data_IF_374925676616
#
_entry.id   IF_374925676616
#
_cell.length_a   1.000
_cell.length_b   1.000
_cell.length_c   1.000
_cell.angle_alpha   90.00
_cell.angle_beta   90.00
_cell.angle_gamma   90.00
#
_symmetry.space_group_name_H-M   'P 1'
#
loop_
_entity.id
_entity.type
_entity.pdbx_description
1 polymer ?
#
# COMPACT_ATOMS: atom_id res chain seq x y z
N UNK A 1 -21.20 4.95 -64.55
CA UNK A 1 -22.64 5.68 -65.38
C UNK A 1 -23.44 6.31 -64.24
N UNK A 2 -23.61 7.92 -64.31
CA UNK A 2 -24.42 8.47 -63.21
C UNK A 2 -25.82 7.93 -63.32
N UNK A 3 -26.58 8.13 -62.37
CA UNK A 3 -27.98 8.56 -62.93
C UNK A 3 -28.43 9.25 -61.46
N UNK A 4 -28.46 10.69 -61.75
CA UNK A 4 -29.38 10.98 -60.75
C UNK A 4 -30.93 10.51 -60.84
N UNK A 5 -32.15 10.92 -60.37
CA UNK A 5 -33.09 11.61 -60.41
C UNK A 5 -33.66 12.00 -59.20
N UNK A 6 -33.98 13.01 -58.74
CA UNK A 6 -35.39 13.61 -57.78
C UNK A 6 -36.57 13.15 -58.11
N UNK A 7 -37.14 13.19 -57.21
CA UNK A 7 -38.73 13.51 -57.20
C UNK A 7 -39.28 14.15 -55.91
N UNK A 8 -39.76 15.27 -55.25
CA UNK A 8 -39.78 16.25 -54.50
C UNK A 8 -41.18 15.80 -54.15
N UNK A 9 -41.91 15.44 -52.99
CA UNK A 9 -43.45 16.63 -52.79
C UNK A 9 -43.10 16.81 -51.39
N UNK A 10 -43.87 18.34 -51.26
CA UNK A 10 -43.97 19.03 -49.92
C UNK A 10 -45.25 18.50 -49.48
N UNK A 11 -45.42 18.68 -48.10
CA UNK A 11 -45.56 20.17 -47.34
C UNK A 11 -46.42 19.43 -45.98
N UNK A 12 -45.73 19.68 -44.93
CA UNK A 12 -46.58 20.36 -43.24
C UNK A 12 -45.68 20.03 -41.91
N UNK A 13 -45.61 21.60 -41.58
CA UNK A 13 -44.96 21.91 -40.38
C UNK A 13 -46.18 20.99 -39.53
N UNK A 14 -45.36 20.56 -38.35
CA UNK A 14 -46.10 20.32 -36.87
C UNK A 14 -45.01 20.54 -36.04
N UNK A 15 -44.83 21.25 -35.04
CA UNK A 15 -43.98 21.73 -33.94
C UNK A 15 -44.85 21.22 -33.13
N UNK A 16 -44.46 19.39 -32.68
CA UNK A 16 -44.45 19.33 -31.27
C UNK A 16 -43.73 19.45 -30.45
N UNK A 17 -44.20 20.21 -29.21
CA UNK A 17 -43.12 20.93 -28.32
C UNK A 17 -42.96 19.24 -27.45
N UNK A 18 -42.34 18.88 -27.18
CA UNK A 18 -41.76 18.18 -26.07
C UNK A 18 -42.48 18.67 -25.06
N UNK A 19 -42.90 17.77 -23.99
CA UNK A 19 -43.15 18.52 -22.92
C UNK A 19 -41.97 17.75 -21.96
N UNK A 20 -40.96 18.72 -21.29
CA UNK A 20 -40.50 18.51 -20.10
C UNK A 20 -41.34 17.91 -19.02
N UNK A 21 -41.36 16.89 -18.88
CA UNK A 21 -42.08 16.08 -17.53
C UNK A 21 -40.94 16.68 -16.50
N UNK A 22 -41.02 17.77 -15.33
CA UNK A 22 -40.52 17.66 -14.37
C UNK A 22 -40.88 16.45 -13.30
N UNK A 23 -41.03 15.29 -13.56
CA UNK A 23 -41.12 14.72 -12.01
C UNK A 23 -39.77 14.50 -11.21
N UNK A 24 -39.93 15.56 -10.10
CA UNK A 24 -39.17 15.23 -9.29
C UNK A 24 -39.54 13.89 -8.49
N UNK A 25 -38.58 13.26 -8.09
CA UNK A 25 -38.84 11.47 -7.67
C UNK A 25 -38.76 11.83 -5.91
N UNK A 26 -39.70 12.57 -5.01
CA UNK A 26 -39.56 12.69 -4.26
C UNK A 26 -38.96 11.47 -3.22
N UNK A 27 -37.69 11.20 -2.58
CA UNK A 27 -36.87 10.29 -1.59
C UNK A 27 -38.20 9.62 -0.68
N UNK A 28 -38.51 8.67 -0.80
CA UNK A 28 -39.68 7.87 0.63
C UNK A 28 -39.13 7.90 1.70
N UNK A 29 -37.84 7.85 1.52
CA UNK A 29 -37.06 7.78 3.20
C UNK A 29 -36.62 8.57 3.65
N UNK A 30 -36.93 10.13 3.28
CA UNK A 30 -36.39 11.44 3.61
C UNK A 30 -37.64 11.97 4.61
N UNK A 31 -37.91 10.95 5.76
CA UNK A 31 -39.50 11.29 6.46
C UNK A 31 -38.79 11.61 8.25
N UNK A 32 -37.45 11.42 8.06
CA UNK A 32 -37.04 12.24 9.61
C UNK A 32 -36.35 14.14 9.39
N UNK A 33 -36.68 14.11 10.73
CA UNK A 33 -35.74 15.74 11.19
C UNK A 33 -34.84 15.79 11.11
N UNK A 34 -34.00 16.73 10.22
CA UNK A 34 -32.29 16.93 10.47
C UNK A 34 -31.82 16.32 11.34
N UNK A 35 -32.03 16.49 12.43
CA UNK A 35 -31.24 16.38 13.73
C UNK A 35 -31.93 15.14 13.91
N UNK A 36 -32.39 14.08 14.07
CA UNK A 36 -33.07 12.83 14.75
C UNK A 36 -32.60 12.16 13.94
N UNK A 37 -31.13 11.83 14.75
CA UNK A 37 -30.02 10.36 14.06
C UNK A 37 -30.77 9.24 14.46
N UNK A 38 -31.63 8.68 15.37
CA UNK A 38 -31.97 7.45 16.00
C UNK A 38 -33.62 7.38 14.91
N UNK A 39 -33.76 8.26 14.46
CA UNK A 39 -34.87 7.99 12.97
C UNK A 39 -34.29 7.95 12.14
N UNK A 40 -33.33 8.64 11.48
CA UNK A 40 -32.23 8.34 10.42
C UNK A 40 -31.92 6.75 9.92
N UNK A 41 -31.27 6.54 11.66
CA UNK A 41 -30.82 4.95 11.27
C UNK A 41 -31.32 4.15 10.94
N UNK A 42 -32.94 4.58 11.48
CA UNK A 42 -33.94 3.35 11.68
C UNK A 42 -34.63 2.94 9.75
N UNK A 43 -34.62 4.76 9.17
CA UNK A 43 -34.80 4.80 7.88
C UNK A 43 -34.02 4.34 7.38
N UNK A 44 -32.50 4.43 7.30
CA UNK A 44 -31.13 3.99 6.66
C UNK A 44 -31.77 2.38 6.57
N UNK A 45 -31.69 1.76 7.41
CA UNK A 45 -31.78 0.10 7.50
C UNK A 45 -32.96 0.27 7.11
N UNK A 46 -34.28 0.35 6.75
CA UNK A 46 -35.52 0.23 6.16
C UNK A 46 -35.48 0.35 4.27
N UNK A 47 -34.18 1.56 4.33
CA UNK A 47 -34.04 1.41 2.62
C UNK A 47 -32.76 0.63 2.22
N UNK A 48 -31.97 0.18 3.06
CA UNK A 48 -30.74 -0.38 2.43
C UNK A 48 -30.93 -2.27 2.50
N UNK A 49 -32.16 -2.47 3.07
CA UNK A 49 -33.20 -3.13 3.25
C UNK A 49 -33.80 -3.92 1.85
N UNK A 50 -34.55 -2.93 1.65
CA UNK A 50 -35.34 -2.29 0.00
C UNK A 50 -34.26 -2.90 -1.03
N UNK A 51 -33.05 -2.09 -1.01
CA UNK A 51 -31.85 -2.27 -1.84
C UNK A 51 -31.56 -3.91 -2.24
N UNK A 52 -31.02 -4.20 -0.93
CA UNK A 52 -30.83 -5.64 -0.95
C UNK A 52 -32.13 -6.66 -1.40
N UNK A 53 -33.43 -6.21 -1.09
CA UNK A 53 -34.49 -6.99 -1.78
C UNK A 53 -34.48 -7.04 -3.24
N UNK A 54 -34.22 -5.53 -4.17
CA UNK A 54 -33.92 -5.45 -5.06
C UNK A 54 -33.09 -6.03 -5.68
N UNK A 55 -31.75 -6.21 -5.72
CA UNK A 55 -30.40 -7.16 -6.06
C UNK A 55 -30.88 -8.17 -6.54
N UNK A 56 -31.62 -8.64 -4.92
CA UNK A 56 -32.06 -10.21 -4.75
C UNK A 56 -32.93 -11.14 -5.73
N UNK A 57 -34.13 -10.03 -6.29
CA UNK A 57 -35.16 -10.24 -7.13
C UNK A 57 -35.30 -9.94 -8.43
N UNK A 58 -34.21 -8.77 -8.42
CA UNK A 58 -34.28 -8.25 -10.27
C UNK A 58 -33.07 -8.00 -10.63
N UNK A 59 -32.28 -8.74 -10.99
CA UNK A 59 -31.00 -8.55 -11.68
C UNK A 59 -30.77 -8.12 -12.69
N UNK A 60 -32.47 -7.99 -13.86
CA UNK A 60 -31.93 -7.24 -15.04
C UNK A 60 -32.71 -5.88 -14.85
N UNK A 61 -32.75 -5.34 -13.32
CA UNK A 61 -32.63 -4.08 -13.52
C UNK A 61 -31.70 -3.25 -12.56
N UNK A 62 -30.53 -3.87 -12.37
CA UNK A 62 -29.25 -3.58 -11.66
C UNK A 62 -29.47 -1.51 -11.93
N UNK A 63 -29.35 -1.29 -13.08
CA UNK A 63 -29.70 0.43 -12.52
C UNK A 63 -30.99 1.26 -11.82
N UNK A 64 -32.02 0.65 -11.66
CA UNK A 64 -33.05 0.63 -11.09
C UNK A 64 -32.87 0.72 -9.17
N UNK A 65 -32.18 -0.71 -9.15
CA UNK A 65 -31.53 -1.00 -7.74
C UNK A 65 -30.12 0.15 -7.26
N UNK A 66 -29.28 0.70 -7.95
CA UNK A 66 -28.73 1.59 -8.22
C UNK A 66 -28.90 2.92 -7.78
N UNK A 67 -30.30 3.14 -9.00
CA UNK A 67 -31.11 4.63 -8.47
C UNK A 67 -31.49 4.64 -6.73
N UNK A 68 -31.93 3.32 -6.26
CA UNK A 68 -32.83 3.10 -5.09
C UNK A 68 -31.87 3.13 -3.81
N UNK A 69 -30.30 2.74 -4.26
CA UNK A 69 -29.41 2.87 -3.44
C UNK A 69 -28.61 4.52 -3.22
N UNK A 70 -28.89 5.32 -3.81
CA UNK A 70 -28.29 6.73 -4.31
C UNK A 70 -29.74 7.01 -3.37
N UNK A 71 -31.27 7.02 -3.18
CA UNK A 71 -31.66 7.62 -2.12
C UNK A 71 -31.81 7.12 -0.93
N UNK A 72 -30.87 6.02 -0.43
CA UNK A 72 -30.84 5.79 0.94
C UNK A 72 -28.97 6.40 1.14
N UNK A 73 -28.48 7.25 0.09
CA UNK A 73 -27.34 8.13 1.12
C UNK A 73 -27.75 9.11 1.26
N UNK A 74 -28.96 9.89 0.88
CA UNK A 74 -29.59 11.88 0.76
C UNK A 74 -29.60 11.39 2.17
N UNK A 75 -30.46 10.31 2.72
CA UNK A 75 -30.70 10.26 4.47
C UNK A 75 -29.76 11.20 5.18
N UNK A 76 -28.41 11.52 4.93
CA UNK A 76 -27.49 11.61 5.65
C UNK A 76 -27.37 13.24 5.02
N UNK A 77 -27.51 13.56 4.13
CA UNK A 77 -26.96 14.07 3.01
C UNK A 77 -27.24 16.04 3.29
N UNK A 78 -28.71 16.43 4.75
CA UNK A 78 -29.04 17.28 5.07
C UNK A 78 -28.74 17.88 6.48
N UNK A 79 -27.33 17.90 6.61
CA UNK A 79 -26.60 18.46 7.69
C UNK A 79 -25.48 19.49 8.10
N UNK A 80 -26.34 20.56 6.87
CA UNK A 80 -25.63 22.01 7.19
C UNK A 80 -26.00 22.92 8.30
N UNK A 81 -25.50 23.47 9.13
CA UNK A 81 -26.39 24.36 10.06
C UNK A 81 -27.17 25.17 9.72
N UNK A 82 -28.27 25.52 9.68
CA UNK A 82 -28.38 26.96 9.52
C UNK A 82 -28.56 28.09 10.44
N UNK A 83 -28.16 29.08 10.47
CA UNK A 83 -28.00 30.42 11.41
C UNK A 83 -29.57 30.77 11.98
N UNK A 84 -28.99 31.31 13.49
CA UNK A 84 -30.35 31.63 14.06
C UNK A 84 -30.87 33.40 13.58
N UNK A 85 -31.56 33.33 14.14
CA UNK A 85 -31.86 35.18 14.31
C UNK A 85 -31.36 35.83 15.30
N UNK A 86 -30.70 37.28 14.82
CA UNK A 86 -30.35 38.04 15.67
C UNK A 86 -31.52 38.36 17.02
N UNK A 87 -31.45 38.83 18.12
CA UNK A 87 -31.70 39.46 19.74
C UNK A 87 -30.91 40.22 19.77
N UNK A 88 -31.15 41.72 19.66
CA UNK A 88 -30.48 42.75 20.73
C UNK A 88 -30.06 42.73 21.80
N UNK A 89 -28.87 43.04 22.11
CA UNK A 89 -28.66 44.12 24.01
C UNK A 89 -28.55 43.63 24.94
N UNK A 90 -27.24 43.33 25.05
CA UNK A 90 -26.88 44.30 26.48
C UNK A 90 -25.30 43.68 26.90
N UNK A 91 -24.65 44.63 27.22
CA UNK A 91 -23.13 44.96 27.39
C UNK A 91 -22.24 44.01 28.13
N UNK A 92 -22.06 43.08 28.21
CA UNK A 92 -20.66 42.44 29.21
C UNK A 92 -19.34 42.50 28.32
N UNK A 93 -18.37 42.52 29.46
CA UNK A 93 -16.94 42.95 28.46
C UNK A 93 -16.70 41.87 27.92
N UNK A 94 -16.48 42.21 26.82
CA UNK A 94 -15.47 40.57 25.80
C UNK A 94 -14.33 39.84 26.75
N UNK A 95 -13.93 38.81 26.66
CA UNK A 95 -12.71 38.39 26.57
C UNK A 95 -12.19 37.74 25.06
N UNK A 96 -11.09 38.38 25.03
CA UNK A 96 -9.88 38.62 24.11
C UNK A 96 -10.12 37.12 23.09
N UNK A 97 -10.70 38.02 22.15
CA UNK A 97 -10.90 36.25 20.87
C UNK A 97 -9.18 35.82 20.88
N UNK A 98 -9.30 35.00 21.22
CA UNK A 98 -8.18 33.91 20.94
C UNK A 98 -8.48 33.68 19.39
N UNK A 99 -7.96 34.39 18.52
CA UNK A 99 -7.79 33.58 17.10
C UNK A 99 -7.49 32.04 16.77
N UNK A 100 -8.54 31.01 16.66
CA UNK A 100 -8.22 29.59 16.72
C UNK A 100 -7.19 29.37 15.31
N UNK A 101 -5.89 28.85 15.14
CA UNK A 101 -5.15 28.75 14.27
C UNK A 101 -6.31 28.60 12.63
N UNK A 102 -5.46 28.88 11.50
CA UNK A 102 -6.54 28.70 10.27
C UNK A 102 -5.90 27.20 9.83
N UNK A 103 -6.82 26.39 9.77
CA UNK A 103 -6.37 25.24 8.95
C UNK A 103 -6.53 25.27 7.68
N UNK A 104 -5.54 24.68 6.52
CA UNK A 104 -4.85 24.92 5.69
C UNK A 104 -5.34 23.17 5.04
N UNK A 105 -5.62 23.10 4.14
CA UNK A 105 -6.00 21.55 3.49
C UNK A 105 -5.10 21.39 2.30
N UNK A 106 -4.10 20.27 2.06
CA UNK A 106 -3.28 20.33 0.82
C UNK A 106 -3.72 18.43 0.37
N UNK A 107 -3.31 18.53 -0.86
CA UNK A 107 -3.57 17.33 -1.79
C UNK A 107 -2.27 16.38 -1.57
N UNK A 108 -2.28 15.31 -1.15
CA UNK A 108 -0.94 13.96 -0.95
C UNK A 108 -0.55 14.26 -2.22
N UNK A 109 0.29 15.10 -2.93
CA UNK A 109 0.56 15.21 -4.38
C UNK A 109 2.48 15.71 -4.44
N UNK A 110 3.17 15.04 -5.07
CA UNK A 110 4.40 15.03 -4.80
C UNK A 110 5.21 16.73 -5.14
N UNK A 111 4.35 17.71 -5.28
CA UNK A 111 4.53 19.31 -4.91
C UNK A 111 4.29 19.47 -3.44
N UNK A 112 4.02 18.67 -3.23
CA UNK A 112 3.65 18.98 -1.42
C UNK A 112 4.42 17.82 -0.44
N UNK A 113 4.46 16.71 -0.71
CA UNK A 113 5.05 15.74 -0.52
C UNK A 113 6.08 14.78 -1.04
N UNK A 114 6.82 14.21 -0.17
CA UNK A 114 7.75 13.26 -0.66
C UNK A 114 7.17 11.85 -0.29
N UNK A 115 6.80 11.16 -1.69
CA UNK A 115 6.40 9.44 -1.70
C UNK A 115 7.60 8.78 -1.24
N UNK A 116 7.21 8.09 -0.52
CA UNK A 116 8.35 6.75 0.35
C UNK A 116 7.46 5.67 -0.63
N UNK A 117 8.23 4.61 -0.85
CA UNK A 117 8.19 3.33 -1.90
C UNK A 117 6.91 3.45 -2.82
N UNK A 118 6.11 2.12 -3.14
CA UNK A 118 5.22 2.76 -4.70
C UNK A 118 3.76 3.35 -3.89
N UNK A 119 3.51 4.82 -4.38
CA UNK A 119 2.45 4.98 -4.85
C UNK A 119 1.85 5.64 -6.03
N UNK A 120 0.64 5.81 -5.75
CA UNK A 120 -0.17 6.49 -7.24
C UNK A 120 -1.12 7.23 -7.29
N UNK A 121 -1.72 8.40 -7.33
CA UNK A 121 -2.54 9.35 -7.23
C UNK A 121 -3.76 8.69 -8.04
N UNK A 122 -4.76 8.91 -7.66
CA UNK A 122 -5.90 7.65 -8.13
C UNK A 122 -7.14 8.77 -7.84
N UNK A 123 -8.29 9.03 -8.31
CA UNK A 123 -9.43 9.68 -8.09
C UNK A 123 -9.57 10.54 -6.73
N UNK A 124 -8.40 11.42 -7.08
CA UNK A 124 -8.04 12.54 -5.82
C UNK A 124 -7.49 12.11 -4.44
N UNK A 125 -6.95 11.23 -4.09
CA UNK A 125 -6.12 10.34 -3.11
C UNK A 125 -5.05 9.39 -3.90
N UNK A 126 -3.84 9.54 -2.47
CA UNK A 126 -2.91 8.82 -2.61
C UNK A 126 -2.55 7.53 -2.16
N UNK A 127 -2.83 6.60 -3.17
CA UNK A 127 -2.52 4.98 -2.97
C UNK A 127 -1.36 4.17 -3.01
N UNK A 128 -1.54 3.74 -1.76
CA UNK A 128 -0.13 2.69 -1.43
C UNK A 128 -0.11 1.32 -0.42
N UNK A 129 0.44 1.04 -0.59
CA UNK A 129 0.26 -0.81 -0.06
C UNK A 129 1.52 -1.65 0.39
N UNK A 130 2.88 -1.19 0.13
CA UNK A 130 3.64 -1.59 0.58
C UNK A 130 4.15 -1.73 1.56
N UNK A 131 5.17 -2.54 2.52
CA UNK A 131 5.19 -2.65 3.70
C UNK A 131 6.51 -1.08 3.57
N UNK A 132 6.01 -0.39 4.50
CA UNK A 132 6.85 1.00 5.35
C UNK A 132 6.99 2.35 3.78
N UNK A 133 5.74 1.91 3.23
CA UNK A 133 5.17 3.00 1.97
C UNK A 133 4.52 4.32 2.70
N UNK A 134 4.63 5.32 2.64
CA UNK A 134 4.25 6.46 2.82
C UNK A 134 4.65 7.79 2.04
N UNK A 135 4.90 8.54 3.01
CA UNK A 135 4.98 10.02 2.82
C UNK A 135 6.00 10.87 3.61
N UNK A 136 6.37 11.99 3.44
CA UNK A 136 7.31 12.65 4.33
C UNK A 136 7.64 13.95 3.94
N UNK A 137 7.17 14.83 4.60
CA UNK A 137 7.48 16.23 4.54
C UNK A 137 7.15 17.12 5.24
N UNK A 138 7.39 18.72 5.11
CA UNK A 138 8.05 19.65 6.51
C UNK A 138 6.37 20.48 6.15
N UNK A 139 6.43 20.94 7.86
CA UNK A 139 5.91 22.21 8.00
C UNK A 139 6.01 23.30 9.14
N UNK A 140 5.75 24.06 8.96
CA UNK A 140 6.00 25.46 9.91
C UNK A 140 4.68 25.68 10.34
N UNK A 141 4.03 25.18 11.93
CA UNK A 141 3.29 24.68 12.25
C UNK A 141 3.30 23.67 13.47
N UNK A 142 2.01 24.03 13.97
CA UNK A 142 1.87 22.36 15.17
C UNK A 142 1.27 21.72 15.16
N UNK A 143 0.05 21.60 13.70
CA UNK A 143 -0.75 20.57 13.94
C UNK A 143 -0.70 19.90 12.36
N UNK A 144 -1.06 18.51 12.46
CA UNK A 144 -1.24 17.98 11.47
C UNK A 144 -2.30 16.79 11.40
N UNK A 145 -3.30 16.65 10.14
CA UNK A 145 -4.24 15.65 10.32
C UNK A 145 -4.30 15.30 9.37
N UNK A 146 -4.13 13.85 9.06
CA UNK A 146 -4.30 13.08 7.56
C UNK A 146 -5.56 12.72 8.16
N UNK A 147 -6.13 12.50 6.74
CA UNK A 147 -7.67 11.94 6.00
C UNK A 147 -7.38 10.83 5.27
N UNK A 148 -7.16 9.44 6.14
CA UNK A 148 -6.91 8.29 5.64
C UNK A 148 -8.07 7.24 5.22
N UNK A 149 -8.31 6.60 4.26
CA UNK A 149 -8.81 5.16 3.71
C UNK A 149 -8.37 3.95 3.77
N UNK A 150 -9.45 3.16 3.86
CA UNK A 150 -8.82 2.18 3.77
C UNK A 150 -9.67 1.23 2.47
N UNK A 151 -9.01 0.26 1.31
CA UNK A 151 -9.12 -0.25 0.42
C UNK A 151 -10.64 -1.06 0.81
N UNK A 152 -11.06 -1.94 1.67
CA UNK A 152 -12.58 -2.77 1.78
C UNK A 152 -12.04 -3.45 3.36
N UNK A 153 -13.30 -3.86 3.73
CA UNK A 153 -13.11 -4.63 4.65
C UNK A 153 -12.98 -6.48 5.05
N UNK A 154 -11.92 -7.16 3.71
CA UNK A 154 -11.36 -7.48 3.70
C UNK A 154 -9.81 -7.18 3.28
N UNK A 155 -9.56 -6.17 3.26
CA UNK A 155 -8.26 -5.66 2.73
C UNK A 155 -7.67 -4.67 4.53
N UNK A 156 -7.83 -3.85 4.65
CA UNK A 156 -6.96 -2.50 5.34
C UNK A 156 -8.27 -2.61 6.62
N UNK A 157 -9.48 -2.79 6.31
CA UNK A 157 -10.47 -2.56 7.22
C UNK A 157 -10.59 -4.19 7.80
N UNK A 158 -9.88 -5.57 7.74
CA UNK A 158 -10.59 -6.63 8.14
C UNK A 158 -9.66 -6.32 9.69
N UNK A 159 -11.16 -7.45 10.24
CA UNK A 159 -10.86 -7.61 11.95
C UNK A 159 -9.74 -8.43 12.22
N UNK A 160 -9.31 -9.08 11.10
CA UNK A 160 -7.91 -10.33 11.66
C UNK A 160 -6.75 -9.89 10.82
N UNK A 161 -6.69 -8.39 9.95
CA UNK A 161 -5.39 -8.06 9.34
C UNK A 161 -5.50 -6.89 8.87
N UNK A 162 -5.96 -5.79 9.98
CA UNK A 162 -6.21 -4.11 9.30
C UNK A 162 -4.88 -3.99 9.06
N UNK A 163 -4.46 -2.41 8.47
CA UNK A 163 -3.46 -2.00 8.00
C UNK A 163 -3.31 -1.26 9.65
N UNK A 164 -1.86 -1.22 9.64
CA UNK A 164 -0.83 -0.53 10.96
C UNK A 164 -0.23 0.71 10.55
N UNK A 165 -0.03 1.71 11.16
CA UNK A 165 0.18 3.44 10.57
C UNK A 165 0.81 3.45 11.86
N UNK A 166 2.29 4.12 11.86
CA UNK A 166 3.11 4.99 11.91
C UNK A 166 3.06 6.27 11.25
N UNK A 167 3.01 7.42 12.42
CA UNK A 167 3.38 8.63 12.25
C UNK A 167 4.34 8.86 13.18
N UNK A 168 5.37 9.83 12.81
CA UNK A 168 6.73 10.12 13.20
C UNK A 168 6.16 12.06 12.95
N UNK A 169 6.94 12.42 13.88
CA UNK A 169 7.50 14.07 13.97
C UNK A 169 8.41 14.36 14.93
N UNK A 170 9.58 14.97 13.57
CA UNK A 170 11.21 15.19 13.65
C UNK A 170 11.71 13.95 14.52
N UNK A 171 11.71 12.33 13.97
CA UNK A 171 12.10 11.28 14.33
C UNK A 171 11.63 10.39 15.27
N UNK A 172 10.46 11.40 15.74
CA UNK A 172 9.69 10.46 17.18
C UNK A 172 8.32 10.10 16.88
N UNK A 173 8.10 8.58 17.31
CA UNK A 173 7.19 8.00 16.85
C UNK A 173 5.91 9.04 18.29
N UNK A 174 4.78 9.87 16.70
CA UNK A 174 3.40 10.06 17.65
C UNK A 174 2.57 9.03 17.55
N UNK A 175 1.95 8.23 16.77
CA UNK A 175 1.15 7.80 16.75
C UNK A 175 1.56 5.83 16.27
N UNK A 176 1.23 5.29 16.69
CA UNK A 176 1.17 4.02 16.15
C UNK A 176 -0.37 3.36 16.44
N UNK A 177 -1.12 3.06 15.36
CA UNK A 177 -2.63 2.89 14.96
C UNK A 177 -2.95 1.81 14.13
N UNK A 178 -4.07 1.39 14.50
CA UNK A 178 -4.62 0.49 13.48
C UNK A 178 -5.61 1.13 12.30
N UNK A 179 -6.19 0.74 11.49
CA UNK A 179 -7.33 1.20 10.67
C UNK A 179 -8.70 0.33 11.53
N UNK A 180 -9.63 1.02 11.93
CA UNK A 180 -10.82 1.00 12.33
C UNK A 180 -12.31 0.99 11.80
N UNK A 181 -12.15 2.12 10.93
CA UNK A 181 -13.29 2.84 10.21
C UNK A 181 -12.46 2.95 8.76
N UNK A 182 -13.91 3.02 7.86
CA UNK A 182 -13.32 3.50 6.75
C UNK A 182 -12.92 4.29 6.03
N UNK A 183 -13.14 5.63 7.27
CA UNK A 183 -11.97 6.78 6.88
C UNK A 183 -11.73 7.58 7.91
N UNK A 184 -10.44 7.57 8.58
CA UNK A 184 -9.92 7.77 9.69
C UNK A 184 -9.22 9.30 9.57
N UNK A 185 -9.83 10.23 10.99
CA UNK A 185 -8.78 11.38 10.73
C UNK A 185 -7.62 11.01 11.68
N UNK A 186 -6.65 11.12 11.57
CA UNK A 186 -5.18 10.64 12.32
C UNK A 186 -4.38 11.95 12.75
N UNK A 187 -4.57 12.35 13.94
CA UNK A 187 -4.06 13.87 14.66
C UNK A 187 -2.35 13.52 15.14
N UNK A 188 -1.80 15.10 14.58
CA UNK A 188 -0.57 14.91 15.31
C UNK A 188 -0.38 16.47 15.92
N UNK A 189 -0.01 16.62 16.90
CA UNK A 189 -0.07 17.99 17.89
C UNK A 189 1.82 18.12 17.94
N UNK A 190 2.36 18.67 17.89
CA UNK A 190 3.53 19.51 18.28
C UNK A 190 3.63 20.03 19.85
N UNK A 191 4.67 20.43 20.65
CA UNK A 191 4.74 20.55 21.60
C UNK A 191 4.64 22.44 21.51
N UNK A 192 5.24 22.91 20.41
CA UNK A 192 5.37 24.42 19.66
C UNK A 192 5.36 24.54 18.72
N UNK A 193 4.70 25.63 18.56
CA UNK A 193 5.18 26.40 16.87
C UNK A 193 5.92 26.36 16.68
N UNK A 194 6.66 25.32 15.22
CA UNK A 194 7.62 25.93 14.33
C UNK A 194 7.90 24.54 13.02
N UNK A 195 8.76 24.66 12.47
CA UNK A 195 9.64 23.74 11.71
C UNK A 195 9.31 22.22 12.17
N UNK A 196 8.57 21.26 11.32
CA UNK A 196 8.29 20.01 11.57
C UNK A 196 8.70 19.60 10.63
N UNK A 197 9.67 17.81 11.01
CA UNK A 197 9.29 17.19 9.94
C UNK A 197 8.50 15.51 9.95
N UNK A 198 7.63 15.56 9.20
CA UNK A 198 6.59 14.66 9.44
C UNK A 198 6.87 13.21 8.67
N UNK A 199 6.71 12.41 8.84
CA UNK A 199 6.71 10.39 8.02
C UNK A 199 5.54 10.34 8.49
N UNK A 200 4.80 9.56 7.39
CA UNK A 200 3.47 8.69 7.69
C UNK A 200 4.08 7.70 6.97
N UNK A 201 3.88 6.34 7.61
CA UNK A 201 4.08 5.27 6.97
C UNK A 201 2.93 3.93 7.34
N UNK A 202 2.77 3.29 6.33
CA UNK A 202 1.92 1.72 6.44
C UNK A 202 2.84 0.99 6.90
N UNK A 203 3.52 0.44 8.07
CA UNK A 203 4.03 -0.73 8.19
C UNK A 203 3.93 -2.13 8.45
N UNK A 204 2.26 -2.29 8.18
CA UNK A 204 1.56 -3.56 7.52
C UNK A 204 2.01 -4.08 6.29
N UNK A 205 2.17 -5.09 5.61
CA UNK A 205 2.43 -5.58 4.25
C UNK A 205 0.97 -5.34 3.28
N UNK A 206 1.74 -5.29 1.97
CA UNK A 206 0.65 -5.21 1.17
C UNK A 206 0.02 -6.37 0.84
N UNK A 207 0.16 -7.55 1.18
CA UNK A 207 -0.58 -8.59 0.65
C UNK A 207 -2.01 -8.55 1.42
N UNK A 208 -2.36 -7.88 3.03
CA UNK A 208 -3.86 -7.70 3.68
C UNK A 208 -3.77 -6.42 3.25
N UNK A 209 -3.71 -5.36 2.60
CA UNK A 209 -4.81 -4.48 2.43
C UNK A 209 -3.48 -3.36 2.25
N UNK A 210 -4.74 -2.14 1.05
CA UNK A 210 -3.93 -0.96 0.91
C UNK A 210 -4.58 -0.10 1.50
N UNK A 211 -4.38 1.20 1.52
CA UNK A 211 -4.78 2.52 2.09
C UNK A 211 -4.56 3.40 1.54
N UNK A 212 -5.46 5.05 0.98
CA UNK A 212 -4.97 5.92 0.78
C UNK A 212 -5.30 7.58 1.39
N UNK A 213 -4.20 8.22 1.33
CA UNK A 213 -4.72 9.53 1.89
C UNK A 213 -5.31 10.37 0.90
N UNK A 214 -6.68 10.89 1.46
CA UNK A 214 -7.45 11.69 0.98
C UNK A 214 -6.86 12.98 0.75
N UNK A 215 -6.70 13.59 2.19
CA UNK A 215 -6.23 15.10 2.38
C UNK A 215 -5.66 15.17 3.61
N UNK A 216 -4.64 15.56 3.47
CA UNK A 216 -3.52 16.45 4.92
C UNK A 216 -3.88 17.87 4.95
N UNK A 217 -4.22 18.01 6.50
CA UNK A 217 -4.69 19.51 6.77
C UNK A 217 -3.76 19.89 7.80
N UNK A 218 -3.92 21.06 8.15
CA UNK A 218 -2.37 21.86 8.80
C UNK A 218 -2.95 22.89 9.24
N UNK A 219 -2.38 23.98 10.34
CA UNK A 219 -2.29 25.30 10.58
C UNK A 219 -1.13 26.02 9.86
N UNK A 220 -0.29 25.25 9.16
CA UNK A 220 0.61 25.92 8.34
C UNK A 220 0.14 26.15 6.75
N UNK A 221 1.14 27.37 6.11
CA UNK A 221 0.49 27.75 4.97
C UNK A 221 0.60 27.03 4.21
N UNK A 222 1.71 26.08 4.17
CA UNK A 222 2.59 25.81 3.25
C UNK A 222 3.03 24.15 3.67
N UNK A 223 3.03 23.16 2.85
CA UNK A 223 3.77 21.96 3.01
C UNK A 223 4.69 21.94 2.27
N UNK A 224 5.58 21.04 2.51
CA UNK A 224 7.15 21.09 1.58
C UNK A 224 7.13 19.80 1.31
N UNK A 225 7.35 19.12 0.53
CA UNK A 225 8.89 17.28 0.58
C UNK A 225 9.82 17.92 1.27
N UNK A 226 10.38 16.84 1.64
CA UNK A 226 11.84 16.72 2.27
C UNK A 226 12.46 16.40 1.25
N UNK A 227 13.55 17.00 1.29
CA UNK A 227 14.68 16.00 0.11
C UNK A 227 14.67 14.51 -0.35
N UNK A 228 14.67 13.97 -1.55
CA UNK A 228 14.95 13.05 -1.93
C UNK A 228 16.50 12.72 -1.60
N UNK A 229 16.94 11.55 -1.01
CA UNK A 229 18.29 11.15 -0.61
C UNK A 229 18.92 10.77 -1.81
N UNK A 230 20.51 10.73 -1.64
CA UNK A 230 21.43 10.49 -2.40
C UNK A 230 21.72 8.99 -2.64
N UNK A 231 20.77 8.28 -2.55
CA UNK A 231 21.02 7.06 -2.64
C UNK A 231 19.94 6.62 -2.48
N UNK A 232 19.47 5.31 -3.42
CA UNK A 232 18.27 4.89 -3.37
C UNK A 232 18.15 3.41 -3.82
N UNK A 233 17.76 2.56 -2.38
CA UNK A 233 17.39 0.69 -2.27
C UNK A 233 16.40 0.45 -3.10
N UNK A 234 16.30 -0.61 -3.76
CA UNK A 234 14.70 -1.43 -3.46
C UNK A 234 14.56 -2.45 -3.13
N UNK A 235 14.09 -3.29 -2.06
CA UNK A 235 13.80 -4.22 -1.81
C UNK A 235 12.92 -5.14 -2.50
N UNK A 236 12.96 -6.34 -2.82
CA UNK A 236 12.48 -7.56 -3.43
C UNK A 236 12.17 -8.64 -2.96
N UNK A 237 11.27 -9.15 -2.23
CA UNK A 237 11.29 -9.71 -1.42
C UNK A 237 10.15 -10.46 -0.99
N UNK A 238 9.87 -11.53 0.13
CA UNK A 238 8.91 -12.27 0.72
C UNK A 238 8.64 -12.08 2.18
N UNK A 239 8.30 -12.90 2.97
CA UNK A 239 7.52 -12.26 4.42
C UNK A 239 8.70 -12.19 4.86
N UNK A 240 10.20 -12.47 4.55
CA UNK A 240 11.45 -12.03 5.71
C UNK A 240 11.62 -10.55 5.38
N UNK A 241 11.45 -9.88 4.19
CA UNK A 241 11.30 -8.63 3.68
C UNK A 241 10.20 -7.70 4.40
N UNK A 242 9.35 -8.49 4.19
CA UNK A 242 7.85 -7.44 5.22
C UNK A 242 8.35 -7.60 6.49
N UNK A 243 9.46 -8.12 7.31
CA UNK A 243 9.47 -8.08 8.67
C UNK A 243 7.93 -9.28 9.07
N UNK A 244 7.37 -10.30 8.78
CA UNK A 244 6.77 -10.99 9.13
C UNK A 244 6.54 -11.75 10.44
N UNK A 245 6.06 -11.43 11.41
CA UNK A 245 6.02 -12.23 12.75
C UNK A 245 6.84 -11.92 13.74
N UNK A 246 7.79 -10.97 12.82
CA UNK A 246 9.52 -10.21 13.92
C UNK A 246 8.41 -9.88 15.13
N UNK A 247 7.97 -9.67 15.86
CA UNK A 247 7.24 -9.14 16.44
C UNK A 247 6.59 -9.79 18.20
N UNK A 248 6.52 -11.33 17.60
CA UNK A 248 5.42 -12.25 18.52
C UNK A 248 6.22 -13.51 17.90
N UNK A 249 6.24 -14.68 19.24
CA UNK A 249 6.95 -15.55 19.18
C UNK A 249 5.68 -16.83 18.84
N UNK A 250 5.19 -16.67 19.23
CA UNK A 250 3.40 -17.87 18.95
C UNK A 250 2.30 -17.05 18.47
N UNK A 251 1.69 -17.76 17.96
CA UNK A 251 -0.42 -17.59 17.84
C UNK A 251 0.00 -17.43 16.06
N UNK A 252 -1.04 -17.63 15.41
CA UNK A 252 -1.43 -16.97 14.06
C UNK A 252 -0.72 -15.59 13.76
N UNK A 253 -0.03 -15.11 12.56
CA UNK A 253 0.26 -13.72 12.30
C UNK A 253 -1.20 -13.10 11.75
N UNK A 254 -0.84 -11.96 12.63
CA UNK A 254 -1.90 -10.86 12.06
C UNK A 254 -0.68 -9.38 11.96
N UNK A 255 -1.42 -8.62 11.03
CA UNK A 255 -0.77 -7.12 10.62
C UNK A 255 -0.89 -5.98 12.22
N UNK A 256 -1.47 -6.60 13.42
CA UNK A 256 -2.01 -6.00 14.00
C UNK A 256 -0.18 -5.99 14.99
N UNK A 257 0.26 -6.68 14.98
CA UNK A 257 1.67 -6.92 15.72
C UNK A 257 2.91 -6.84 14.58
N UNK A 258 2.17 -6.88 13.29
CA UNK A 258 3.80 -6.70 12.51
C UNK A 258 4.40 -5.07 12.28
N UNK A 259 5.63 -5.17 12.06
CA UNK A 259 5.84 -3.68 12.10
C UNK A 259 7.20 -3.62 11.10
N UNK A 260 6.80 -3.28 9.93
CA UNK A 260 7.95 -3.55 9.11
C UNK A 260 9.13 -2.31 9.11
N UNK A 261 9.15 -1.38 10.36
CA UNK A 261 10.36 -0.44 10.92
C UNK A 261 11.25 -1.89 11.11
N UNK A 262 11.02 -2.57 12.07
CA UNK A 262 11.91 -3.69 12.41
C UNK A 262 12.49 -5.12 11.49
N UNK A 263 12.12 -4.53 9.83
CA UNK A 263 12.53 -5.30 8.59
C UNK A 263 14.47 -4.97 8.77
N UNK A 264 14.77 -6.38 8.25
CA UNK A 264 16.09 -5.75 7.74
C UNK A 264 16.44 -4.69 6.62
N UNK A 265 15.48 -4.67 6.00
CA UNK A 265 15.18 -3.43 4.86
C UNK A 265 15.55 -2.16 5.20
N UNK A 266 14.54 -1.95 6.49
CA UNK A 266 14.08 -0.64 6.50
C UNK A 266 15.61 -0.27 7.03
N UNK A 267 16.31 -0.91 8.21
CA UNK A 267 17.74 -0.58 9.33
C UNK A 267 18.61 -0.63 8.00
N UNK A 268 18.50 -1.38 6.86
CA UNK A 268 19.53 -1.16 6.01
C UNK A 268 19.62 0.32 4.85
N UNK A 269 18.40 0.53 4.65
CA UNK A 269 17.94 2.24 4.37
C UNK A 269 18.15 2.95 5.15
N UNK A 270 18.11 3.01 6.52
CA UNK A 270 18.24 3.74 7.21
C UNK A 270 19.95 4.07 7.35
N UNK A 271 20.77 2.77 7.67
CA UNK A 271 22.01 3.13 8.04
C UNK A 271 23.14 3.37 6.52
N UNK A 272 22.33 3.58 5.55
CA UNK A 272 23.01 4.59 3.93
C UNK A 272 22.30 5.63 3.82
N UNK A 273 21.31 6.00 4.93
CA UNK A 273 20.47 7.45 4.87
C UNK A 273 19.99 7.47 3.35
N UNK A 274 19.60 6.08 2.71
CA UNK A 274 19.06 5.63 1.18
C UNK A 274 17.59 6.21 1.36
N UNK A 275 16.79 6.72 0.65
CA UNK A 275 15.21 6.08 0.36
C UNK A 275 15.47 4.94 -0.39
N UNK A 276 13.93 4.75 0.06
CA UNK A 276 14.18 3.04 -0.29
C UNK A 276 12.10 2.85 -0.98
N UNK A 277 12.52 1.39 -1.45
CA UNK A 277 11.29 1.26 -1.80
C UNK A 277 10.98 -0.29 -1.38
N UNK A 278 10.27 -1.59 -0.82
CA UNK A 278 10.03 -2.30 -0.58
C UNK A 278 8.84 -2.71 -1.70
N UNK A 279 9.19 -4.20 -2.27
CA UNK A 279 8.61 -4.50 -3.25
C UNK A 279 8.24 -6.32 -2.83
N UNK A 280 7.61 -6.73 -1.53
CA UNK A 280 7.51 -7.57 -0.88
C UNK A 280 6.43 -8.56 -0.10
N UNK A 281 6.27 -9.50 -0.86
CA UNK A 281 4.65 -10.09 -0.17
C UNK A 281 5.16 -11.67 0.67
N UNK A 282 4.28 -11.27 1.70
CA UNK A 282 4.78 -13.26 2.27
C UNK A 282 3.87 -14.50 1.49
N UNK A 283 4.88 -15.38 1.51
CA UNK A 283 4.52 -16.65 0.56
C UNK A 283 5.15 -16.46 -1.12
N UNK A 284 5.46 -15.10 -1.56
CA UNK A 284 5.60 -15.16 -2.71
C UNK A 284 7.25 -15.97 -3.53
N UNK A 285 7.52 -16.30 -4.44
CA UNK A 285 8.21 -16.98 -5.17
C UNK A 285 8.74 -16.30 -6.26
N UNK A 286 10.03 -17.01 -6.76
CA UNK A 286 10.29 -16.26 -8.66
C UNK A 286 9.87 -17.39 -9.23
N UNK A 287 9.27 -18.66 -8.95
CA UNK A 287 9.59 -19.98 -9.59
C UNK A 287 8.15 -20.05 -9.17
N UNK A 288 7.92 -20.76 -7.62
CA UNK A 288 6.94 -21.06 -7.36
C UNK A 288 6.31 -20.28 -5.94
N UNK A 289 5.45 -19.99 -5.60
CA UNK A 289 4.99 -19.24 -4.22
C UNK A 289 5.25 -20.47 -2.98
N UNK A 290 4.52 -20.47 -1.92
CA UNK A 290 5.14 -21.39 -0.88
C UNK A 290 4.12 -22.22 -1.01
N UNK A 291 4.52 -24.01 -0.63
CA UNK A 291 3.64 -25.11 -0.71
C UNK A 291 4.12 -26.01 -0.37
N UNK A 292 3.82 -26.74 0.50
CA UNK A 292 4.90 -27.94 1.43
C UNK A 292 3.95 -29.24 0.78
N UNK A 293 3.05 -29.33 0.11
CA UNK A 293 2.73 -30.85 -0.35
C UNK A 293 3.15 -30.77 -2.28
N UNK A 294 4.38 -30.29 -2.63
CA UNK A 294 4.61 -30.36 -3.72
C UNK A 294 4.08 -30.33 -4.92
N UNK A 295 3.30 -29.16 -4.84
CA UNK A 295 2.35 -28.20 -5.86
C UNK A 295 2.79 -27.05 -5.62
N UNK A 296 3.38 -26.82 -7.38
CA UNK A 296 3.44 -25.16 -7.97
C UNK A 296 2.08 -24.60 -7.54
N UNK A 297 2.89 -23.61 -6.76
CA UNK A 297 1.74 -22.50 -6.69
C UNK A 297 2.36 -21.15 -8.07
N UNK A 298 1.65 -20.62 -8.49
CA UNK A 298 2.01 -19.98 -9.54
C UNK A 298 1.26 -18.44 -9.64
N UNK A 299 0.21 -18.68 -8.49
CA UNK A 299 -0.53 -17.37 -8.32
C UNK A 299 -0.24 -16.64 -7.47
N UNK A 300 1.19 -16.75 -6.86
CA UNK A 300 2.01 -16.06 -6.01
C UNK A 300 3.08 -15.87 -5.77
N UNK A 301 3.88 -15.34 -7.23
CA UNK A 301 5.18 -14.95 -8.15
C UNK A 301 5.17 -13.37 -7.78
N UNK A 302 6.55 -13.32 -7.61
CA UNK A 302 6.85 -11.78 -7.78
C UNK A 302 7.26 -11.59 -9.67
N UNK A 303 7.92 -11.61 -10.30
CA UNK A 303 8.24 -11.47 -11.97
C UNK A 303 6.68 -11.18 -12.79
N UNK A 304 6.03 -11.75 -12.37
CA UNK A 304 4.63 -11.29 -12.94
C UNK A 304 4.10 -10.21 -12.82
N UNK A 305 4.11 -9.80 -11.35
CA UNK A 305 3.60 -8.49 -11.08
C UNK A 305 4.75 -7.32 -10.82
N UNK A 306 5.90 -7.38 -10.82
CA UNK A 306 6.98 -6.38 -10.36
C UNK A 306 6.61 -5.05 -11.38
N UNK A 307 6.16 -5.00 -12.21
CA UNK A 307 5.50 -3.81 -12.99
C UNK A 307 4.38 -3.27 -12.48
N UNK A 308 3.69 -3.64 -11.89
CA UNK A 308 2.59 -3.59 -11.06
C UNK A 308 2.42 -2.60 -9.49
N UNK A 309 1.55 -1.22 -9.13
CA UNK A 309 1.59 -1.10 -7.73
C UNK A 309 1.75 -1.72 -6.84
N UNK A 310 1.19 -3.13 -6.81
CA UNK A 310 0.94 -3.95 -5.30
C UNK A 310 0.30 -5.16 -6.03
N UNK A 311 0.32 -6.07 -4.76
CA UNK A 311 -0.95 -7.29 -5.26
C UNK A 311 -1.83 -7.19 -3.81
N UNK A 312 -3.28 -7.50 -3.65
CA UNK A 312 -4.02 -7.80 -2.67
C UNK A 312 -4.72 -8.83 -2.34
N UNK A 313 -4.30 -9.81 -1.47
CA UNK A 313 -5.02 -11.48 -1.98
C UNK A 313 -6.19 -11.01 -1.87
N UNK A 314 -7.29 -10.39 -1.11
CA UNK A 314 -8.23 -10.81 -0.76
C UNK A 314 -8.71 -10.12 -2.39
N UNK A 315 -8.29 -9.34 -3.26
CA UNK A 315 -8.91 -8.96 -4.52
C UNK A 315 -9.52 -10.53 -4.97
N UNK A 316 -8.24 -11.45 -5.03
CA UNK A 316 -8.52 -12.65 -5.83
C UNK A 316 -9.55 -13.36 -5.42
N UNK A 317 -10.11 -13.40 -3.72
CA UNK A 317 -11.15 -14.33 -3.03
C UNK A 317 -12.25 -13.38 -3.42
N UNK A 318 -12.37 -11.89 -2.46
CA UNK A 318 -13.51 -11.16 -2.90
C UNK A 318 -13.86 -10.35 -4.50
N UNK A 319 -13.37 -10.60 -5.35
CA UNK A 319 -13.30 -9.87 -6.46
C UNK A 319 -14.73 -8.97 -6.69
N UNK A 320 -16.01 -8.93 -5.89
CA UNK A 320 -16.82 -8.24 -6.12
C UNK A 320 -17.04 -7.37 -5.32
N UNK A 321 -15.97 -7.75 -3.90
CA UNK A 321 -16.17 -6.30 -3.11
C UNK A 321 -14.64 -5.35 -3.29
N UNK A 322 -14.04 -5.29 -4.53
CA UNK A 322 -12.69 -4.78 -5.06
C UNK A 322 -13.08 -3.17 -5.57
N UNK A 323 -13.13 -2.33 -4.30
CA UNK A 323 -12.71 -0.85 -4.67
C UNK A 323 -11.87 -0.40 -5.55
N UNK A 324 -10.64 -0.81 -5.86
CA UNK A 324 -9.60 -0.78 -6.71
C UNK A 324 -8.45 -2.24 -6.15
N UNK A 325 -8.10 -2.42 -7.32
CA UNK A 325 -7.24 -3.57 -7.34
C UNK A 325 -5.73 -3.20 -7.83
N UNK A 326 -4.74 -2.79 -6.75
CA UNK A 326 -3.21 -2.57 -6.76
C UNK A 326 -2.78 -3.10 -8.26
N UNK A 327 -2.76 -4.96 -8.55
CA UNK A 327 -2.40 -5.37 -9.25
C UNK A 327 -3.08 -4.95 -10.86
N UNK A 328 -4.42 -4.03 -11.02
CA UNK A 328 -4.55 -3.88 -12.21
C UNK A 328 -3.76 -2.43 -12.20
N UNK A 329 -3.15 -1.55 -11.70
CA UNK A 329 -2.52 -0.60 -12.23
C UNK A 329 -0.85 -0.71 -12.20
N UNK A 330 -0.86 -0.06 -13.47
CA UNK A 330 1.21 0.00 -13.60
C UNK A 330 1.65 0.80 -12.92
N UNK A 331 3.07 0.53 -12.58
CA UNK A 331 3.83 1.31 -12.03
C UNK A 331 4.81 1.46 -12.64
N UNK A 332 5.29 3.08 -12.88
CA UNK A 332 6.03 3.35 -13.70
C UNK A 332 7.18 3.41 -13.08
N UNK A 333 8.32 2.80 -13.51
CA UNK A 333 9.85 2.67 -12.73
C UNK A 333 10.83 3.95 -12.67
N UNK A 334 10.00 4.69 -13.49
CA UNK A 334 10.55 6.36 -13.50
C UNK A 334 10.57 7.13 -12.08
N UNK A 335 9.33 6.76 -11.44
CA UNK A 335 9.49 6.78 -10.28
C UNK A 335 9.89 7.09 -9.03
N UNK A 336 10.66 5.72 -9.23
CA UNK A 336 12.12 5.42 -8.22
C UNK A 336 13.14 4.41 -8.77
N UNK A 337 14.16 5.33 -9.29
CA UNK A 337 14.98 4.53 -9.93
C UNK A 337 15.90 4.31 -8.78
N UNK A 338 16.51 2.81 -8.69
CA UNK A 338 17.31 2.57 -7.57
C UNK A 338 18.69 2.59 -7.80
N UNK A 339 19.99 2.67 -6.86
CA UNK A 339 20.97 2.37 -7.00
C UNK A 339 21.14 0.99 -6.89
N UNK A 340 20.79 0.84 -6.00
CA UNK A 340 21.26 -0.44 -5.46
C UNK A 340 19.68 -1.36 -5.58
N UNK A 341 19.84 -2.71 -6.03
CA UNK A 341 18.24 -3.40 -5.98
C UNK A 341 18.92 -4.67 -4.94
N UNK A 342 18.44 -4.89 -4.01
CA UNK A 342 18.16 -6.88 -3.35
C UNK A 342 17.01 -7.36 -3.27
N UNK A 343 17.42 -8.64 -3.73
CA UNK A 343 16.69 -9.43 -3.98
C UNK A 343 16.88 -10.60 -3.24
N UNK A 344 15.71 -10.07 -2.64
CA UNK A 344 16.01 -11.67 -1.27
C UNK A 344 14.27 -12.98 -1.34
N UNK A 345 14.91 -13.23 -2.34
CA UNK A 345 13.44 -14.38 -2.84
C UNK A 345 14.26 -15.84 -3.47
N UNK A 346 13.56 -16.76 -2.52
CA UNK A 346 14.07 -18.06 -3.18
C UNK A 346 13.35 -18.65 -1.55
N UNK A 347 13.50 -18.79 -0.57
CA UNK A 347 12.69 -19.36 0.36
C UNK A 347 11.61 -19.92 0.30
N UNK A 348 10.33 -19.25 -0.45
CA UNK A 348 8.92 -20.10 -0.56
C UNK A 348 9.07 -20.89 -2.11
N UNK A 349 10.36 -21.09 -2.93
CA UNK A 349 10.72 -21.68 -3.90
C UNK A 349 11.11 -22.91 -3.04
N UNK A 350 11.87 -22.70 -2.21
CA UNK A 350 13.08 -24.10 -1.83
C UNK A 350 11.46 -24.63 -0.76
N UNK A 351 10.81 -24.08 -0.49
CA UNK A 351 9.66 -25.07 0.10
C UNK A 351 9.12 -25.88 -0.58
N UNK A 352 8.61 -25.47 -1.65
CA UNK A 352 8.09 -25.98 -2.58
C UNK A 352 8.48 -27.18 -3.53
N UNK A 353 10.33 -27.13 -3.47
CA UNK A 353 10.86 -27.77 -4.43
C UNK A 353 11.38 -29.02 -3.61
N UNK A 354 11.51 -29.09 -2.02
CA UNK A 354 11.63 -29.60 -0.98
C UNK A 354 10.72 -30.60 -0.45
N UNK A 355 9.32 -29.85 -0.78
CA UNK A 355 8.09 -30.92 -0.74
C UNK A 355 8.37 -31.73 -1.73
N UNK A 356 8.41 -32.04 -3.30
CA UNK A 356 8.72 -32.42 -4.15
C UNK A 356 9.05 -34.03 -3.88
N UNK A 357 8.33 -35.06 -3.52
CA UNK A 357 8.52 -36.06 -3.32
C UNK A 357 9.46 -37.21 -4.25
N UNK A 358 9.44 -36.95 -5.48
CA UNK A 358 10.43 -37.50 -6.75
C UNK A 358 11.44 -36.74 -6.28
N UNK A 359 12.83 -37.78 -6.74
CA UNK A 359 13.80 -36.44 -6.67
C UNK A 359 14.47 -36.53 -7.94
N UNK A 360 13.89 -36.88 -9.01
CA UNK A 360 14.23 -36.75 -10.92
C UNK A 360 13.56 -35.35 -10.80
N UNK A 361 12.05 -35.58 -10.43
CA UNK A 361 11.81 -34.05 -10.20
C UNK A 361 12.04 -32.90 -10.15
N UNK A 362 12.27 -33.07 -8.49
CA UNK A 362 12.95 -32.62 -7.43
C UNK A 362 15.02 -31.63 -8.08
N UNK A 363 15.37 -32.32 -9.07
CA UNK A 363 16.50 -32.00 -9.31
C UNK A 363 15.80 -31.26 -11.16
N UNK A 364 14.74 -31.61 -11.93
CA UNK A 364 14.00 -30.58 -12.62
C UNK A 364 13.37 -29.27 -12.39
N UNK A 365 13.21 -29.21 -11.02
CA UNK A 365 12.32 -27.69 -10.59
C UNK A 365 13.47 -27.28 -10.05
N UNK A 366 14.53 -27.46 -9.86
CA UNK A 366 15.35 -26.97 -9.49
C UNK A 366 16.27 -26.36 -10.78
N UNK A 367 16.00 -26.98 -11.48
CA UNK A 367 16.52 -26.15 -13.10
C UNK A 367 15.58 -25.54 -13.85
N UNK A 368 14.37 -25.63 -13.48
CA UNK A 368 13.67 -24.70 -13.98
C UNK A 368 13.78 -23.26 -13.01
N UNK A 369 13.73 -23.70 -11.28
CA UNK A 369 14.18 -22.01 -10.52
C UNK A 369 15.28 -21.48 -11.61
N UNK A 370 16.46 -22.04 -11.49
CA UNK A 370 17.50 -21.41 -11.66
C UNK A 370 17.33 -20.58 -13.16
N UNK A 371 16.41 -21.15 -13.90
CA UNK A 371 16.01 -20.53 -15.26
C UNK A 371 15.16 -19.35 -15.26
N UNK A 372 14.28 -19.45 -13.97
CA UNK A 372 13.33 -18.58 -14.03
C UNK A 372 13.61 -17.24 -13.10
N UNK A 373 14.23 -17.43 -12.61
CA UNK A 373 15.65 -16.68 -11.35
C UNK A 373 16.54 -15.88 -12.58
N UNK A 374 17.20 -16.35 -13.38
CA UNK A 374 18.02 -16.04 -14.52
C UNK A 374 17.29 -14.99 -15.20
N UNK A 375 16.14 -15.14 -15.71
CA UNK A 375 15.02 -14.29 -16.63
C UNK A 375 14.68 -13.61 -15.53
N UNK A 376 14.32 -13.44 -14.58
CA UNK A 376 13.38 -12.07 -13.20
C UNK A 376 15.20 -11.23 -13.23
N UNK A 377 16.44 -11.65 -12.96
CA UNK A 377 17.21 -10.72 -13.11
C UNK A 377 16.89 -9.99 -14.57
N UNK A 378 17.10 -10.85 -15.63
CA UNK A 378 16.69 -10.00 -17.12
C UNK A 378 15.88 -8.94 -16.54
N UNK A 379 14.58 -9.58 -16.39
CA UNK A 379 13.30 -8.59 -16.54
C UNK A 379 13.80 -7.01 -15.64
N UNK A 380 14.54 -7.25 -14.13
CA UNK A 380 14.73 -6.03 -13.66
C UNK A 380 15.82 -5.72 -13.92
N UNK A 381 16.89 -5.81 -14.51
CA UNK A 381 18.02 -5.22 -15.47
C UNK A 381 17.20 -4.21 -16.63
N UNK A 382 16.19 -4.56 -17.28
CA UNK A 382 15.27 -4.14 -18.50
C UNK A 382 14.62 -3.03 -18.22
N UNK A 383 14.41 -2.96 -16.36
CA UNK A 383 13.96 -1.78 -16.43
C UNK A 383 14.68 -0.71 -15.33
N UNK A 384 15.43 -1.39 -14.77
CA UNK A 384 16.77 -1.06 -14.21
C UNK A 384 18.02 -0.69 -14.64
N UNK A 385 18.13 -0.16 -15.94
CA UNK A 385 19.45 -0.21 -16.68
C UNK A 385 21.13 -0.13 -15.93
N UNK A 386 21.00 0.84 -14.98
CA UNK A 386 22.12 1.17 -14.50
C UNK A 386 22.25 0.47 -12.86
N UNK A 387 21.25 -0.18 -12.16
CA UNK A 387 21.48 -0.23 -10.76
C UNK A 387 22.40 -1.49 -10.68
N UNK A 388 22.86 -1.38 -9.14
CA UNK A 388 23.73 -2.95 -8.48
C UNK A 388 22.82 -3.81 -8.13
N UNK A 389 22.78 -5.00 -8.93
CA UNK A 389 21.84 -5.97 -8.27
C UNK A 389 23.07 -6.83 -7.25
N UNK A 390 21.90 -7.24 -6.24
CA UNK A 390 22.49 -8.17 -4.97
C UNK A 390 21.24 -9.29 -5.08
N UNK A 391 21.31 -10.71 -5.16
CA UNK A 391 20.72 -11.46 -4.97
C UNK A 391 21.25 -12.07 -3.63
N UNK A 392 20.19 -12.25 -2.58
CA UNK A 392 20.74 -12.86 -1.65
C UNK A 392 19.85 -13.71 -0.90
N UNK A 393 20.20 -15.11 -0.46
CA UNK A 393 19.13 -15.96 -0.02
C UNK A 393 20.18 -16.56 1.61
N UNK A 394 19.29 -16.90 2.85
CA UNK A 394 19.36 -17.63 3.49
C UNK A 394 19.12 -17.45 4.81
N UNK A 395 18.38 -16.49 5.62
CA UNK A 395 17.89 -16.26 6.85
C UNK A 395 17.05 -17.65 7.30
N UNK A 396 16.21 -18.39 6.29
CA UNK A 396 15.26 -19.43 7.08
C UNK A 396 15.69 -20.67 5.78
N UNK A 397 16.69 -20.76 5.65
CA UNK A 397 17.45 -21.70 5.03
C UNK A 397 18.37 -21.46 3.47
N UNK A 398 19.09 -21.96 2.86
CA UNK A 398 19.81 -21.85 2.13
C UNK A 398 20.11 -22.54 0.90
N UNK A 399 18.93 -23.77 1.01
CA UNK A 399 19.15 -24.85 -0.13
C UNK A 399 18.88 -24.96 -1.81
N UNK A 400 18.61 -23.10 -2.08
CA UNK A 400 18.40 -22.96 -3.23
C UNK A 400 19.66 -21.35 -3.99
N UNK A 401 20.37 -21.29 -2.65
CA UNK A 401 21.39 -20.42 -2.99
C UNK A 401 22.82 -20.84 -4.37
N UNK A 402 22.77 -22.11 -4.20
CA UNK A 402 23.86 -22.47 -5.60
C UNK A 402 22.94 -22.80 -6.82
N UNK A 403 21.73 -22.92 -6.55
CA UNK A 403 21.04 -22.57 -8.28
C UNK A 403 20.61 -21.27 -8.22
N UNK A 404 20.61 -20.00 -7.00
CA UNK A 404 20.97 -18.33 -7.64
C UNK A 404 22.03 -18.25 -7.88
N UNK A 405 23.23 -18.84 -7.69
CA UNK A 405 24.88 -18.55 -8.08
C UNK A 405 24.69 -19.11 -9.47
N UNK A 406 24.07 -20.38 -9.82
CA UNK A 406 24.09 -20.56 -11.39
C UNK A 406 23.45 -19.37 -12.15
N UNK A 407 22.48 -19.30 -11.81
CA UNK A 407 21.31 -18.24 -12.32
C UNK A 407 22.22 -17.29 -13.10
N UNK A 408 22.87 -16.11 -11.91
CA UNK A 408 23.53 -15.13 -11.72
C UNK A 408 24.69 -15.38 -12.80
N UNK A 409 25.53 -16.59 -12.48
CA UNK A 409 26.34 -16.79 -13.46
C UNK A 409 25.84 -17.07 -14.92
N UNK A 410 25.19 -17.60 -14.93
CA UNK A 410 24.34 -18.07 -16.93
C UNK A 410 23.73 -16.58 -17.20
N UNK A 411 23.14 -15.43 -16.47
CA UNK A 411 22.77 -14.28 -16.78
C UNK A 411 24.00 -13.30 -17.33
N UNK A 412 25.73 -13.69 -16.60
CA UNK A 412 26.29 -12.52 -16.60
C UNK A 412 27.15 -13.10 -17.82
N UNK A 413 27.40 -14.08 -18.58
CA UNK A 413 27.46 -15.01 -19.17
C UNK A 413 27.42 -14.37 -20.97
N UNK A 414 25.53 -14.76 -20.41
CA UNK A 414 24.86 -13.65 -21.39
C UNK A 414 24.54 -12.63 -22.29
N UNK A 415 24.81 -11.33 -21.05
CA UNK A 415 24.36 -9.97 -20.85
C UNK A 415 25.92 -9.47 -21.37
N UNK A 416 26.27 -9.99 -20.83
CA UNK A 416 27.92 -9.22 -20.80
C UNK A 416 27.90 -7.73 -19.83
N UNK A 417 27.14 -8.13 -18.65
CA UNK A 417 26.30 -7.16 -17.39
C UNK A 417 27.89 -7.68 -16.31
N UNK A 418 28.13 -7.16 -15.95
CA UNK A 418 29.31 -7.07 -14.24
C UNK A 418 28.16 -6.67 -13.12
N UNK A 419 27.40 -5.85 -13.10
CA UNK A 419 26.63 -5.62 -11.93
C UNK A 419 26.01 -6.25 -11.15
N UNK A 420 25.74 -7.75 -11.32
CA UNK A 420 24.93 -8.47 -10.30
C UNK A 420 25.76 -9.85 -9.54
N UNK A 421 25.59 -9.13 -8.06
CA UNK A 421 26.43 -10.12 -7.39
C UNK A 421 25.28 -10.88 -6.83
N UNK A 422 26.17 -12.12 -5.86
CA UNK A 422 25.31 -12.76 -4.58
C UNK A 422 25.80 -12.91 -3.59
N UNK A 423 25.13 -13.26 -2.66
CA UNK A 423 25.79 -13.03 -1.10
C UNK A 423 24.33 -14.43 -0.21
N UNK A 424 25.15 -15.09 -0.26
CA UNK A 424 24.41 -16.39 0.96
C UNK A 424 24.49 -15.42 2.41
N UNK A 425 23.43 -15.04 3.02
CA UNK A 425 23.00 -14.55 4.72
C UNK A 425 23.25 -15.96 5.46
N UNK A 426 23.62 -15.67 6.66
CA UNK A 426 23.92 -16.88 7.40
C UNK A 426 22.44 -17.23 8.02
N UNK A 427 22.32 -18.34 8.29
CA UNK A 427 20.78 -19.15 8.87
C UNK A 427 20.90 -18.16 10.38
N UNK A 428 19.14 -17.73 10.59
CA UNK A 428 19.09 -17.10 11.32
C UNK A 428 19.48 -18.20 13.10
N UNK A 429 19.69 -17.26 13.99
CA UNK A 429 20.84 -17.73 15.25
C UNK A 429 19.39 -17.83 16.41
N UNK A 430 18.48 -18.88 16.14
CA UNK A 430 17.22 -19.15 17.09
C UNK A 430 17.93 -19.45 18.16
N UNK A 431 18.81 -19.83 18.73
CA UNK A 431 19.12 -20.19 20.28
C UNK A 431 19.79 -18.40 20.67
N UNK A 432 20.68 -17.61 20.04
CA UNK A 432 21.04 -16.20 20.80
C UNK A 432 19.67 -15.58 20.93
N UNK A 433 18.71 -15.30 19.50
CA UNK A 433 17.46 -14.82 19.26
C UNK A 433 16.23 -14.90 19.36
N UNK A 434 15.96 -16.24 19.94
CA UNK A 434 14.61 -16.75 19.85
C UNK A 434 14.42 -16.65 18.13
N UNK A 435 13.31 -17.09 18.14
CA UNK A 435 11.98 -17.31 16.67
C UNK A 435 10.95 -16.70 16.58
N UNK A 436 10.52 -16.05 15.65
CA UNK A 436 9.21 -15.41 15.25
C UNK A 436 8.39 -16.23 14.98
N UNK A 437 6.76 -15.74 14.56
CA UNK A 437 5.85 -16.57 14.01
C UNK A 437 6.35 -17.38 12.93
N UNK A 438 5.67 -18.76 12.98
CA UNK A 438 5.54 -19.85 12.00
C UNK A 438 7.20 -19.67 11.71
N UNK A 439 8.57 -19.86 12.46
CA UNK A 439 10.04 -19.85 12.20
C UNK A 439 10.30 -18.74 11.39
N UNK A 440 10.07 -17.66 11.14
CA UNK A 440 10.29 -16.12 10.63
C UNK A 440 11.55 -15.66 11.54
N UNK A 441 12.73 -14.97 11.19
CA UNK A 441 13.13 -14.09 11.53
C UNK A 441 12.74 -12.78 12.33
N UNK A 442 12.64 -13.08 14.35
CA UNK A 442 12.62 -12.30 14.71
C UNK A 442 13.23 -10.43 14.34
N UNK A 443 12.59 -9.49 15.18
CA UNK A 443 13.12 -8.29 15.00
C UNK A 443 14.74 -8.60 15.23
N UNK A 444 15.44 -9.30 16.14
CA UNK A 444 16.92 -9.14 16.71
C UNK A 444 17.37 -10.33 15.55
N UNK A 445 16.86 -11.06 14.56
CA UNK A 445 17.45 -12.10 13.90
C UNK A 445 17.42 -10.87 12.51
N UNK A 446 16.09 -9.89 12.49
CA UNK A 446 16.59 -9.02 11.11
C UNK A 446 17.49 -7.87 11.45
N UNK A 447 17.96 -7.53 12.73
CA UNK A 447 19.56 -7.21 13.16
C UNK A 447 20.46 -7.68 12.38
N UNK A 448 20.67 -8.90 12.43
CA UNK A 448 21.55 -9.71 12.35
C UNK A 448 21.56 -9.85 10.66
N UNK A 449 20.35 -9.95 10.18
CA UNK A 449 20.45 -9.88 8.47
C UNK A 449 20.87 -8.88 8.38
N UNK A 450 20.48 -7.44 8.92
CA UNK A 450 20.64 -5.84 8.30
C UNK A 450 22.40 -5.73 8.10
N UNK A 451 23.27 -6.20 9.75
CA UNK A 451 24.55 -6.09 9.76
C UNK A 451 25.26 -6.98 8.64
N UNK A 452 24.69 -7.77 8.46
CA UNK A 452 25.66 -8.60 6.98
C UNK A 452 24.96 -8.08 5.65
N UNK A 453 24.53 -7.75 5.46
CA UNK A 453 23.84 -7.03 4.22
C UNK A 453 24.34 -5.42 4.01
N UNK A 454 24.42 -4.88 5.29
CA UNK A 454 25.07 -3.72 5.38
C UNK A 454 27.16 -3.90 5.41
N UNK A 455 27.53 -4.90 5.56
CA UNK A 455 29.12 -5.13 5.50
C UNK A 455 29.35 -5.34 4.25
N UNK A 456 28.74 -6.43 3.37
CA UNK A 456 28.11 -6.45 2.11
C UNK A 456 28.45 -5.48 1.27
N UNK A 457 27.29 -4.49 1.11
CA UNK A 457 27.23 -3.18 0.52
C UNK A 457 28.53 -2.36 1.02
N UNK A 458 29.06 -2.19 1.71
CA UNK A 458 30.11 -1.29 2.28
C UNK A 458 31.15 -1.85 1.15
N UNK A 459 31.60 -3.37 1.17
CA UNK A 459 32.41 -4.27 0.56
C UNK A 459 32.47 -3.90 -0.44
N UNK A 460 30.90 -4.20 -1.30
CA UNK A 460 30.87 -4.30 -2.65
C UNK A 460 31.09 -3.06 -3.59
N UNK A 461 30.21 -1.64 -3.01
CA UNK A 461 29.83 -0.91 -3.38
C UNK A 461 30.43 0.68 -3.03
N UNK A 462 31.28 0.38 -2.15
CA UNK A 462 32.27 1.44 -0.99
C UNK A 462 31.31 2.41 -0.76
N UNK A 463 29.78 1.69 -0.36
CA UNK A 463 28.89 2.75 0.26
C UNK A 463 29.43 3.01 1.83
N UNK A 464 29.65 4.40 2.12
CA UNK A 464 29.77 4.33 4.20
C UNK A 464 28.40 3.85 4.65
N UNK A 465 28.09 3.49 5.56
CA UNK A 465 27.09 3.51 6.27
C UNK A 465 26.98 4.66 7.42
N UNK A 466 26.11 4.88 7.47
CA UNK A 466 25.90 6.24 9.28
C UNK A 466 26.62 5.26 10.92
N UNK A 467 27.50 5.71 11.56
CA UNK A 467 27.95 5.22 12.64
C UNK A 467 27.02 5.84 13.86
N UNK A 468 26.25 6.75 13.44
CA UNK A 468 25.04 7.20 14.43
C UNK A 468 24.01 6.89 14.22
N UNK A 469 23.69 5.86 13.83
CA UNK A 469 22.46 5.41 13.17
C UNK A 469 22.35 4.41 13.87
N UNK A 470 21.06 4.02 15.09
CA UNK A 470 21.39 2.73 15.84
C UNK A 470 20.17 2.20 15.50
N UNK A 471 20.53 1.12 14.77
CA UNK A 471 19.57 -0.13 14.29
C UNK A 471 19.30 -1.38 15.05
N UNK A 472 19.68 -1.47 15.98
CA UNK A 472 19.90 -2.51 17.10
C UNK A 472 18.34 -2.85 17.95
N UNK A 473 17.45 -2.13 17.41
CA UNK A 473 16.03 -2.38 17.95
C UNK A 473 15.33 -2.36 16.71
#
# INVERSE_FOLDING_TARGET
MKFNLLLLAAISNLTLAIPLSNEKNDNPYLVCKKNDFNCKIEQSKICYQDVYSCFKTNSKKYMDCIKLSNLCSEIWLNNKPEPQPTQTNEQEPQPTQINEPVINSFEPIKDNVKIIGRAKYINDSLWFGQTDSGIEFKINGKTVTFVVSTDSIYGSLSKESPARIFIYGDDKLYLDTLTTESTMELNVEFDEVGEHTIRFLKVSECLFGSIYIDEIRTDSNVITPTETKTKKIEFIGDSITCAFGAMDTEGDFTTTTEDGTKSYAYKVAQKFNADYSLFAFSGYGVYSGCDFEGIRNTNSLIPPIYDKLGDLQWNSIHPENVTHSMNSEEWDSNEFEPDLIIINLGTNDAAYINSVPDNDKREEEKINFTNYYKDFIGQVRSIHSKAEILCTLGAMGQDLYQEIEVAVDNYLKENNDNKVNVFPLNLQDIEKNGVGILFHPNALSQVDIANEIIEKIETLYSWVSDPNVDISE
#
